data_IF_703230784060
#
_entry.id   IF_703230784060
#
_cell.length_a   1.000
_cell.length_b   1.000
_cell.length_c   1.000
_cell.angle_alpha   90.00
_cell.angle_beta   90.00
_cell.angle_gamma   90.00
#
_symmetry.space_group_name_H-M   'P 1'
#
loop_
_entity.id
_entity.type
_entity.pdbx_description
1 polymer ?
#
# COMPACT_ATOMS: atom_id res chain seq x y z
N UNK A 1 -9.15 6.44 -1.40
CA UNK A 1 -8.14 5.83 -1.79
C UNK A 1 -8.76 6.78 -3.65
N UNK A 2 -7.66 7.16 -3.97
CA UNK A 2 -8.14 8.12 -5.22
C UNK A 2 -8.38 7.46 -6.97
N UNK A 3 -9.01 8.25 -7.51
CA UNK A 3 -9.92 7.97 -8.66
C UNK A 3 -9.18 7.54 -9.97
N UNK A 4 -7.93 8.43 -9.53
CA UNK A 4 -7.31 8.47 -10.72
C UNK A 4 -6.28 7.59 -11.03
N UNK A 5 -5.66 6.86 -12.16
CA UNK A 5 -4.96 5.88 -12.32
C UNK A 5 -4.03 6.05 -12.41
N UNK A 6 -2.96 5.21 -11.73
CA UNK A 6 -1.41 4.78 -11.57
C UNK A 6 -1.01 4.03 -12.48
N UNK A 7 0.15 4.21 -12.65
CA UNK A 7 1.06 3.98 -14.15
C UNK A 7 2.56 3.51 -13.80
N UNK A 8 3.12 1.92 -14.19
CA UNK A 8 3.88 1.40 -13.86
C UNK A 8 4.91 1.93 -14.71
N UNK A 9 5.63 3.37 -14.41
CA UNK A 9 6.43 3.98 -15.63
C UNK A 9 8.08 3.55 -15.04
N UNK A 10 9.12 3.58 -16.00
CA UNK A 10 10.52 3.32 -16.23
C UNK A 10 10.79 3.67 -14.46
N UNK A 11 10.55 4.98 -13.79
CA UNK A 11 11.15 5.18 -13.29
C UNK A 11 10.18 5.64 -11.85
N UNK A 12 9.42 4.73 -11.99
CA UNK A 12 8.48 4.52 -10.74
C UNK A 12 6.47 5.23 -11.16
N UNK A 13 5.80 4.28 -9.88
CA UNK A 13 4.75 4.59 -10.14
C UNK A 13 3.87 6.20 -10.65
N UNK A 14 3.65 6.56 -11.47
CA UNK A 14 3.22 8.15 -12.65
C UNK A 14 1.47 8.24 -12.19
N UNK A 15 0.89 9.15 -11.95
CA UNK A 15 -0.46 9.66 -12.17
C UNK A 15 -0.09 10.43 -13.16
N UNK A 16 -1.17 9.92 -14.44
CA UNK A 16 -0.80 10.61 -15.79
C UNK A 16 -1.15 11.74 -15.78
N UNK A 17 -2.33 12.18 -15.18
CA UNK A 17 -3.61 13.70 -14.93
C UNK A 17 -2.45 14.36 -14.37
N UNK A 18 -1.53 13.98 -13.15
CA UNK A 18 -0.85 14.90 -12.49
C UNK A 18 0.32 15.07 -13.32
N UNK A 19 0.92 14.19 -13.79
CA UNK A 19 2.09 14.95 -14.53
C UNK A 19 1.58 15.27 -15.66
N UNK A 20 0.91 15.53 -16.53
CA UNK A 20 0.31 16.28 -17.73
C UNK A 20 0.15 17.26 -16.86
N UNK A 21 -0.35 18.03 -15.93
CA UNK A 21 -0.90 18.89 -15.29
C UNK A 21 0.74 20.23 -14.97
N UNK A 22 1.90 19.25 -14.84
CA UNK A 22 2.94 19.40 -14.24
C UNK A 22 3.89 19.64 -15.36
N UNK A 23 3.57 18.79 -16.74
CA UNK A 23 4.65 18.44 -17.93
C UNK A 23 5.22 19.39 -18.53
N UNK A 24 5.11 20.83 -18.38
CA UNK A 24 5.57 22.32 -18.71
C UNK A 24 6.78 22.77 -18.21
N UNK A 25 7.31 21.85 -16.97
CA UNK A 25 8.51 22.17 -16.30
C UNK A 25 9.60 21.61 -16.67
N UNK A 26 9.24 20.25 -17.02
CA UNK A 26 9.97 19.57 -17.12
C UNK A 26 11.46 18.94 -16.57
N UNK A 27 12.86 19.42 -16.81
CA UNK A 27 13.45 19.13 -15.16
C UNK A 27 13.18 20.47 -14.55
N UNK A 28 12.62 21.48 -14.46
CA UNK A 28 13.12 22.45 -13.50
C UNK A 28 11.86 22.20 -12.28
N UNK A 29 12.21 23.07 -11.23
CA UNK A 29 12.13 23.43 -10.41
C UNK A 29 10.35 23.57 -10.33
N UNK A 30 9.31 22.61 -9.81
CA UNK A 30 7.91 23.14 -9.74
C UNK A 30 7.54 24.55 -8.55
N UNK A 31 6.40 25.40 -8.64
CA UNK A 31 6.27 26.37 -8.03
C UNK A 31 6.22 26.08 -6.70
N UNK A 32 7.06 26.46 -5.75
CA UNK A 32 6.57 26.52 -4.06
C UNK A 32 5.64 26.83 -4.16
N UNK A 33 4.32 26.03 -3.42
CA UNK A 33 3.08 26.59 -3.20
C UNK A 33 2.87 27.44 -2.08
N UNK A 34 1.99 28.36 -2.20
CA UNK A 34 2.20 28.80 -0.54
C UNK A 34 1.31 28.57 0.36
N UNK A 35 1.85 28.56 2.05
CA UNK A 35 1.02 27.84 2.99
C UNK A 35 -0.44 28.08 2.77
N UNK A 36 -1.40 28.85 1.78
CA UNK A 36 -2.54 29.33 2.07
C UNK A 36 -3.24 28.49 1.05
N UNK A 37 -2.12 27.79 -0.05
CA UNK A 37 -2.63 26.96 -0.52
C UNK A 37 -2.94 25.27 -0.40
N UNK A 38 -2.95 25.46 0.70
CA UNK A 38 -3.40 24.15 1.97
C UNK A 38 -4.30 24.50 2.82
N UNK A 39 -4.99 25.86 2.76
CA UNK A 39 -6.04 26.25 3.65
C UNK A 39 -7.12 25.51 3.59
N UNK A 40 -7.98 25.33 2.40
CA UNK A 40 -9.18 24.48 2.18
C UNK A 40 -8.95 23.42 2.82
N UNK A 41 -7.45 22.39 2.97
CA UNK A 41 -7.84 20.97 3.30
C UNK A 41 -8.16 20.95 4.95
N UNK A 42 -8.76 19.74 5.42
CA UNK A 42 -9.16 19.75 6.18
C UNK A 42 -8.02 19.08 7.67
N UNK A 43 -7.67 19.55 8.65
CA UNK A 43 -6.61 19.33 9.24
C UNK A 43 -6.09 17.95 9.71
N UNK A 44 -6.55 16.72 9.87
CA UNK A 44 -6.55 15.10 9.17
C UNK A 44 -5.61 14.94 7.83
N UNK A 45 -6.15 15.72 6.94
CA UNK A 45 -4.91 15.92 5.67
C UNK A 45 -3.87 16.22 5.89
N UNK A 46 -4.03 17.55 6.33
CA UNK A 46 -2.58 18.33 6.27
C UNK A 46 -1.70 17.62 7.67
N UNK A 47 -2.16 16.91 8.21
CA UNK A 47 -1.35 15.94 9.60
C UNK A 47 -0.76 15.02 9.11
N UNK A 48 -1.56 14.43 8.17
CA UNK A 48 -1.19 13.15 7.37
C UNK A 48 -0.02 13.54 5.86
N UNK A 49 -0.02 14.96 5.47
CA UNK A 49 0.98 15.06 4.33
C UNK A 49 1.75 15.63 4.92
N UNK A 50 2.18 16.17 6.12
CA UNK A 50 3.24 16.60 6.61
C UNK A 50 3.66 15.29 7.07
N UNK A 51 3.10 14.38 7.71
CA UNK A 51 3.92 12.86 7.92
C UNK A 51 4.58 12.18 6.74
N UNK A 52 3.41 12.28 5.62
CA UNK A 52 4.68 11.62 4.72
C UNK A 52 5.45 12.56 4.45
N UNK A 53 5.47 14.10 4.10
CA UNK A 53 6.71 15.11 4.16
C UNK A 53 8.26 14.39 4.95
N UNK A 54 7.51 14.13 6.26
CA UNK A 54 8.51 14.20 7.15
C UNK A 54 9.46 13.08 7.04
N UNK A 55 8.56 11.84 6.33
CA UNK A 55 9.03 10.57 6.16
C UNK A 55 9.86 10.19 4.73
N UNK A 56 9.16 10.88 3.82
CA UNK A 56 9.83 10.55 2.40
C UNK A 56 10.32 11.70 2.12
N UNK A 57 9.99 13.19 2.43
CA UNK A 57 11.08 14.20 1.78
C UNK A 57 12.07 14.29 2.08
N UNK A 58 12.77 13.82 2.65
CA UNK A 58 14.37 13.55 3.31
C UNK A 58 14.93 12.32 2.39
N UNK A 59 14.04 11.67 1.51
CA UNK A 59 14.96 10.82 -0.10
C UNK A 59 14.67 11.49 -0.73
N UNK A 60 16.17 10.80 -2.21
CA UNK A 60 16.22 11.65 -3.31
C UNK A 60 15.49 10.48 -4.20
N UNK A 61 15.45 11.08 -5.06
CA UNK A 61 14.24 10.56 -6.58
C UNK A 61 14.19 9.07 -6.61
N UNK A 62 15.79 8.81 -6.79
CA UNK A 62 16.23 7.66 -6.85
C UNK A 62 15.80 6.11 -6.05
N UNK A 63 16.18 6.89 -4.87
CA UNK A 63 15.46 5.98 -3.24
C UNK A 63 13.92 6.00 -3.86
N UNK A 64 13.47 6.78 -3.71
CA UNK A 64 12.18 6.64 -3.78
C UNK A 64 11.61 5.61 -4.95
N UNK A 65 12.09 6.03 -5.91
CA UNK A 65 12.17 4.84 -6.99
C UNK A 65 12.34 3.29 -6.57
N UNK A 66 13.77 2.80 -6.02
CA UNK A 66 14.07 1.72 -5.56
C UNK A 66 12.95 1.49 -4.65
N UNK A 67 12.58 1.98 -3.62
CA UNK A 67 11.29 1.62 -2.71
C UNK A 67 10.28 1.11 -3.27
N UNK A 68 9.03 1.88 -4.54
CA UNK A 68 8.61 1.60 -5.26
C UNK A 68 9.00 0.40 -6.35
N UNK A 69 10.03 0.20 -6.79
CA UNK A 69 10.69 -0.93 -7.45
C UNK A 69 10.39 -2.38 -6.59
N UNK A 70 10.69 -2.06 -5.57
CA UNK A 70 10.65 -3.76 -4.43
C UNK A 70 9.48 -3.85 -4.27
N UNK A 71 8.23 -2.78 -4.77
CA UNK A 71 7.19 -3.39 -4.11
C UNK A 71 6.70 -4.56 -4.96
N UNK A 72 5.33 -5.20 -4.92
CA UNK A 72 4.82 -6.42 -5.36
C UNK A 72 3.67 -5.44 -6.58
N UNK A 73 2.98 -4.56 -6.54
CA UNK A 73 2.13 -4.07 -7.89
C UNK A 73 2.88 -3.51 -8.53
N UNK A 74 4.19 -2.78 -8.71
CA UNK A 74 5.07 -2.07 -9.63
C UNK A 74 5.72 -3.45 -10.34
N UNK A 75 6.22 -4.35 -9.50
CA UNK A 75 6.44 -5.72 -10.63
C UNK A 75 5.40 -6.39 -11.17
N UNK A 76 4.32 -6.28 -11.02
CA UNK A 76 3.49 -7.03 -11.22
C UNK A 76 2.81 -6.10 -12.36
N UNK A 77 2.83 -5.46 -12.33
CA UNK A 77 2.30 -4.23 -13.41
C UNK A 77 4.00 -4.44 -14.85
N UNK A 78 4.65 -4.48 -14.52
CA UNK A 78 5.74 -4.69 -15.44
C UNK A 78 5.97 -6.03 -15.95
N UNK A 79 5.59 -7.18 -14.96
CA UNK A 79 5.81 -8.69 -15.66
C UNK A 79 5.95 -8.73 -17.32
N UNK A 80 7.19 -9.34 -17.40
CA UNK A 80 7.52 -9.39 -18.69
C UNK A 80 8.19 -8.36 -19.37
N UNK A 81 8.60 -6.93 -18.86
CA UNK A 81 9.32 -5.57 -19.17
C UNK A 81 10.71 -5.90 -18.73
N UNK A 82 11.83 -5.68 -19.58
CA UNK A 82 12.65 -4.97 -19.19
C UNK A 82 13.12 -4.04 -18.08
N UNK A 83 13.89 -3.70 -17.32
CA UNK A 83 14.14 -2.47 -16.53
C UNK A 83 14.39 -1.32 -17.08
N UNK A 84 14.72 -0.99 -18.44
CA UNK A 84 14.44 0.21 -19.02
C UNK A 84 13.65 0.54 -19.75
N UNK A 85 12.59 -0.74 -20.54
CA UNK A 85 11.17 0.02 -21.22
C UNK A 85 10.35 1.05 -20.37
N UNK A 86 9.55 1.41 -21.40
CA UNK A 86 8.67 2.49 -20.74
C UNK A 86 7.69 1.57 -20.55
N UNK A 87 6.52 1.60 -19.97
CA UNK A 87 5.18 1.08 -19.61
C UNK A 87 4.70 2.66 -19.07
N UNK A 88 3.04 2.19 -19.52
CA UNK A 88 1.81 2.62 -19.10
C UNK A 88 1.00 1.81 -19.04
N UNK A 89 1.35 0.60 -18.17
CA UNK A 89 0.74 -0.68 -17.73
C UNK A 89 0.17 0.11 -16.31
N UNK A 90 -1.33 -0.26 -16.47
CA UNK A 90 -1.46 0.47 -14.91
C UNK A 90 -1.32 -0.59 -13.57
N UNK A 91 -1.17 0.31 -12.61
CA UNK A 91 -0.81 -0.42 -11.47
C UNK A 91 -2.69 -0.67 -10.39
N UNK A 92 -2.77 -1.67 -11.01
CA UNK A 92 -4.40 -1.99 -10.30
C UNK A 92 -4.83 -1.64 -8.72
N UNK A 93 -5.87 -1.18 -8.66
CA UNK A 93 -6.34 -0.48 -7.53
C UNK A 93 -6.29 -1.61 -6.06
N UNK A 94 -6.31 -2.86 -6.67
CA UNK A 94 -6.44 -3.99 -5.91
C UNK A 94 -5.10 -4.53 -5.43
N UNK A 95 -4.37 -4.71 -6.11
CA UNK A 95 -2.85 -4.88 -6.01
C UNK A 95 -2.08 -3.53 -4.86
N UNK A 96 -2.94 -2.46 -5.21
CA UNK A 96 -2.32 -1.52 -3.97
C UNK A 96 -2.63 -1.90 -2.76
N UNK A 97 -4.51 -2.08 -2.56
CA UNK A 97 -4.72 -2.41 -1.63
C UNK A 97 -4.20 -3.46 -0.59
N UNK A 98 -4.14 -4.50 -1.40
CA UNK A 98 -3.57 -5.77 -1.05
C UNK A 98 -2.22 -5.58 -0.13
N UNK A 99 -1.17 -4.56 -1.14
CA UNK A 99 -0.40 -4.11 -0.45
C UNK A 99 -0.36 -3.12 0.95
N UNK A 100 -1.22 -2.51 1.04
CA UNK A 100 -1.74 -1.69 2.58
C UNK A 100 -1.79 -2.88 3.36
N UNK A 101 -2.84 -4.08 2.82
CA UNK A 101 -3.28 -4.86 3.82
C UNK A 101 -2.03 -5.56 4.24
N UNK A 102 -1.06 -5.76 3.48
CA UNK A 102 0.60 -6.78 3.65
C UNK A 102 0.88 -5.86 4.96
N UNK A 103 1.07 -4.82 4.63
CA UNK A 103 1.94 -4.04 5.17
C UNK A 103 1.42 -3.17 6.62
N UNK A 104 0.17 -3.24 6.63
CA UNK A 104 -0.66 -2.95 8.15
C UNK A 104 -0.42 -4.39 8.71
N UNK A 105 -0.50 -6.01 8.72
CA UNK A 105 -0.26 -6.63 9.01
C UNK A 105 0.93 -6.82 9.35
N UNK A 106 1.65 -6.70 8.52
CA UNK A 106 3.28 -6.30 9.43
C UNK A 106 3.34 -5.48 10.53
N UNK A 107 2.98 -4.68 10.78
CA UNK A 107 3.11 -3.61 11.49
C UNK A 107 2.54 -3.94 12.66
N UNK A 108 1.02 -4.62 12.78
CA UNK A 108 0.74 -5.01 14.14
C UNK A 108 1.49 -6.18 14.27
N UNK A 109 1.85 -7.45 13.53
CA UNK A 109 2.74 -8.28 13.91
C UNK A 109 4.14 -8.26 14.64
N UNK A 110 4.78 -6.76 14.01
CA UNK A 110 5.90 -6.08 14.61
C UNK A 110 6.04 -5.51 15.73
N UNK A 111 4.56 -5.24 16.30
CA UNK A 111 4.57 -4.24 17.35
C UNK A 111 4.29 -5.41 18.74
N UNK A 112 5.34 -4.72 19.65
CA UNK A 112 5.73 -5.55 20.46
C UNK A 112 4.26 -6.24 21.49
N UNK A 113 2.68 -5.89 22.07
CA UNK A 113 2.03 -6.31 22.20
C UNK A 113 0.94 -7.24 21.51
N UNK A 114 1.87 -7.21 20.34
CA UNK A 114 0.22 -8.50 19.06
C UNK A 114 0.65 -9.40 19.80
N UNK A 115 1.85 -10.31 20.49
CA UNK A 115 1.47 -11.38 21.25
C UNK A 115 0.57 -11.68 22.13
N UNK A 116 0.44 -11.00 23.08
CA UNK A 116 -0.12 -10.57 24.19
C UNK A 116 -1.52 -10.75 24.00
N UNK A 117 -2.11 -9.73 22.53
CA UNK A 117 -3.20 -9.08 22.74
C UNK A 117 -3.95 -10.28 21.58
N UNK A 118 -3.18 -11.07 20.72
CA UNK A 118 -3.68 -12.36 20.16
C UNK A 118 -3.98 -13.54 21.10
N UNK A 119 -3.34 -13.66 21.97
CA UNK A 119 -3.13 -14.82 23.18
C UNK A 119 -4.29 -14.45 23.77
N UNK A 120 -4.85 -13.67 24.27
CA UNK A 120 -5.87 -13.65 24.97
C UNK A 120 -7.34 -13.38 23.89
N UNK A 121 -7.18 -13.03 22.76
CA UNK A 121 -8.40 -13.02 21.97
C UNK A 121 -8.61 -14.42 21.48
N UNK A 122 -6.89 -15.35 21.37
CA UNK A 122 -7.65 -16.66 21.33
C UNK A 122 -8.22 -17.69 22.25
N UNK A 123 -8.08 -17.50 23.53
CA UNK A 123 -8.39 -17.82 24.56
C UNK A 123 -10.02 -17.44 24.91
N UNK A 124 -10.42 -16.21 24.52
CA UNK A 124 -12.21 -15.65 24.05
C UNK A 124 -12.50 -16.69 23.42
N UNK A 125 -12.17 -16.93 22.27
CA UNK A 125 -12.76 -17.21 20.93
C UNK A 125 -12.94 -18.52 21.43
N UNK A 126 -11.74 -19.65 22.44
CA UNK A 126 -11.81 -20.93 22.41
C UNK A 126 -12.74 -21.35 23.53
N UNK A 127 -12.89 -19.85 24.82
CA UNK A 127 -13.54 -20.03 25.40
C UNK A 127 -15.67 -19.26 25.43
N UNK A 128 -15.59 -19.36 24.22
CA UNK A 128 -17.26 -19.23 23.92
C UNK A 128 -17.42 -20.27 23.07
N UNK A 129 -18.83 -20.65 23.97
CA UNK A 129 -19.24 -22.01 23.29
C UNK A 129 -19.55 -21.72 21.99
N UNK A 130 -18.85 -22.77 20.78
CA UNK A 130 -20.19 -22.94 19.78
C UNK A 130 -20.93 -23.60 19.63
N UNK A 131 -22.03 -23.24 19.61
CA UNK A 131 -23.80 -24.00 19.17
C UNK A 131 -23.77 -25.21 18.25
N UNK A 132 -22.73 -25.03 17.44
CA UNK A 132 -22.71 -26.44 17.02
C UNK A 132 -21.21 -27.12 17.18
N UNK A 133 -21.68 -29.06 17.81
CA UNK A 133 -20.66 -29.97 17.75
C UNK A 133 -19.98 -29.71 16.44
N UNK A 134 -18.24 -30.09 16.13
CA UNK A 134 -18.23 -30.24 14.89
C UNK A 134 -17.89 -31.85 15.07
N UNK A 135 -18.67 -32.47 13.71
CA UNK A 135 -19.11 -33.08 12.71
C UNK A 135 -17.81 -34.38 13.09
N UNK A 136 -17.51 -35.58 13.07
CA UNK A 136 -16.29 -36.21 12.48
C UNK A 136 -16.06 -36.19 11.22
N UNK A 137 -14.96 -35.63 10.76
CA UNK A 137 -14.53 -35.10 9.41
C UNK A 137 -14.30 -33.65 8.96
N UNK A 138 -15.46 -33.12 9.59
CA UNK A 138 -15.54 -31.60 9.56
C UNK A 138 -14.29 -31.19 9.15
N UNK A 139 -13.47 -31.23 10.16
CA UNK A 139 -12.08 -30.53 10.23
C UNK A 139 -11.28 -31.15 9.47
N UNK A 140 -11.02 -32.07 8.86
CA UNK A 140 -10.30 -32.63 7.95
C UNK A 140 -10.91 -32.32 6.37
N UNK A 141 -11.92 -32.30 6.02
CA UNK A 141 -12.49 -31.51 5.08
C UNK A 141 -12.25 -30.05 5.01
N UNK A 142 -12.24 -29.66 5.85
CA UNK A 142 -11.88 -27.98 5.86
C UNK A 142 -10.57 -27.89 5.84
N UNK A 143 -9.68 -28.30 6.32
CA UNK A 143 -8.46 -28.67 6.25
C UNK A 143 -8.25 -28.43 4.76
N UNK A 144 -8.35 -29.82 3.76
CA UNK A 144 -7.82 -29.73 2.80
C UNK A 144 -8.41 -28.69 1.94
N UNK A 145 -9.61 -28.18 2.12
CA UNK A 145 -10.28 -27.46 1.48
C UNK A 145 -9.44 -25.79 1.68
N UNK A 146 -8.53 -25.90 2.45
CA UNK A 146 -7.34 -24.91 2.47
C UNK A 146 -6.70 -25.12 1.40
N UNK A 147 -6.36 -26.11 1.44
CA UNK A 147 -4.66 -27.26 0.39
C UNK A 147 -4.71 -27.01 -0.46
N UNK A 148 -6.12 -26.90 -1.54
CA UNK A 148 -6.23 -27.11 -2.83
C UNK A 148 -6.85 -25.37 -3.43
#
# INVERSE_FOLDING_TARGET
MFKEEIQAWRYGPVCPAAYKFYSDFEAKQLPIPRQESLSGLPSEKKELLAEIWQYFGNYHAYRLSDMTHAEFPWKKARKGLPPEESSTEPILLDDMKALGYQKLDLIEQEHPAYKAAMSEVLKEALATESSHPIGKGEVHDWLNSLLD
#
